data_IF_967268397256
#
_entry.id   IF_967268397256
#
_cell.length_a   1.000
_cell.length_b   1.000
_cell.length_c   1.000
_cell.angle_alpha   90.00
_cell.angle_beta   90.00
_cell.angle_gamma   90.00
#
_symmetry.space_group_name_H-M   'P 1'
#
loop_
_entity.id
_entity.type
_entity.pdbx_description
1 polymer ?
#
# COMPACT_ATOMS: atom_id res chain seq x y z
N UNK A 1 -24.41 -1.09 23.35
CA UNK A 1 -25.96 -1.58 23.54
C UNK A 1 -25.64 -2.34 21.90
N UNK A 2 -25.15 -2.06 21.15
CA UNK A 2 -25.20 -2.30 19.19
C UNK A 2 -24.95 -3.50 18.85
N UNK A 3 -24.57 -5.00 19.53
CA UNK A 3 -24.06 -5.68 19.40
C UNK A 3 -25.23 -7.23 19.14
N UNK A 4 -26.40 -6.75 19.79
CA UNK A 4 -27.44 -7.28 20.05
C UNK A 4 -28.51 -7.68 18.33
N UNK A 5 -28.78 -5.93 18.26
CA UNK A 5 -29.32 -5.74 16.90
C UNK A 5 -29.21 -6.51 15.78
N UNK A 6 -27.86 -6.68 15.31
CA UNK A 6 -27.13 -6.57 14.28
C UNK A 6 -26.87 -8.01 14.16
N UNK A 7 -26.94 -9.16 15.63
CA UNK A 7 -26.85 -11.04 15.31
C UNK A 7 -28.54 -10.94 15.04
N UNK A 8 -29.20 -10.35 16.02
CA UNK A 8 -31.02 -10.77 15.32
C UNK A 8 -31.00 -10.73 14.26
N UNK A 9 -30.83 -9.20 13.40
CA UNK A 9 -31.06 -9.30 11.69
C UNK A 9 -30.56 -10.36 11.00
N UNK A 10 -28.94 -10.92 11.11
CA UNK A 10 -28.28 -11.60 10.68
C UNK A 10 -28.80 -12.98 10.93
N UNK A 11 -29.40 -13.83 11.65
CA UNK A 11 -30.27 -14.87 12.23
C UNK A 11 -30.99 -14.95 11.51
N UNK A 12 -32.20 -13.72 11.68
CA UNK A 12 -33.18 -13.78 10.38
C UNK A 12 -32.94 -13.94 9.41
N UNK A 13 -32.35 -13.04 8.84
CA UNK A 13 -31.99 -13.61 7.21
C UNK A 13 -31.25 -14.68 7.13
N UNK A 14 -30.69 -15.60 7.73
CA UNK A 14 -30.20 -16.79 7.94
C UNK A 14 -31.53 -17.71 7.90
N UNK A 15 -32.44 -17.66 8.50
CA UNK A 15 -34.03 -17.85 8.61
C UNK A 15 -34.18 -18.30 7.66
N UNK A 16 -34.53 -16.65 6.84
CA UNK A 16 -35.43 -16.56 5.58
C UNK A 16 -34.65 -17.01 4.34
N UNK A 17 -33.31 -17.11 3.99
CA UNK A 17 -32.65 -17.59 3.03
C UNK A 17 -32.65 -19.04 3.10
N UNK A 18 -32.65 -20.16 4.52
CA UNK A 18 -32.37 -21.15 4.18
C UNK A 18 -33.85 -21.56 4.58
N UNK A 19 -35.39 -20.75 4.18
CA UNK A 19 -36.83 -21.58 3.33
C UNK A 19 -36.31 -21.06 2.66
N UNK A 20 -35.88 -19.81 2.13
CA UNK A 20 -35.88 -19.77 0.59
C UNK A 20 -35.24 -21.22 -0.57
N UNK A 21 -34.17 -21.37 -0.16
CA UNK A 21 -33.43 -22.59 -0.56
C UNK A 21 -34.08 -23.93 0.19
N UNK A 22 -34.87 -23.88 0.74
CA UNK A 22 -35.66 -25.37 1.13
C UNK A 22 -36.76 -25.58 0.28
N UNK A 23 -37.16 -23.94 -0.22
CA UNK A 23 -38.50 -23.75 -1.12
C UNK A 23 -37.90 -24.19 -2.43
N UNK A 24 -36.57 -23.63 -2.83
CA UNK A 24 -36.27 -23.94 -4.54
C UNK A 24 -35.54 -25.12 -4.33
N UNK A 25 -34.89 -26.44 -3.66
CA UNK A 25 -34.47 -27.33 -3.83
C UNK A 25 -35.72 -28.35 -3.83
N UNK A 26 -36.95 -28.42 -3.01
CA UNK A 26 -37.99 -29.22 -2.60
C UNK A 26 -39.16 -29.02 -3.41
N UNK A 27 -38.68 -27.78 -4.94
CA UNK A 27 -39.76 -26.91 -5.64
C UNK A 27 -40.52 -28.26 -6.44
N UNK A 28 -39.68 -29.51 -7.12
CA UNK A 28 -40.89 -30.66 -7.64
C UNK A 28 -41.56 -31.56 -6.96
N UNK A 29 -41.65 -31.18 -5.46
CA UNK A 29 -42.10 -31.93 -4.45
C UNK A 29 -43.50 -31.39 -4.33
N UNK A 30 -43.28 -29.82 -4.11
CA UNK A 30 -44.16 -28.63 -3.31
C UNK A 30 -44.74 -28.24 -4.23
N UNK A 31 -44.31 -28.05 -5.87
CA UNK A 31 -45.34 -27.38 -6.75
C UNK A 31 -46.79 -28.35 -7.04
N UNK A 32 -47.85 -28.05 -6.88
CA UNK A 32 -48.80 -28.62 -7.09
C UNK A 32 -49.36 -29.03 -9.06
N UNK A 33 -48.76 -28.16 -9.79
CA UNK A 33 -48.80 -28.53 -11.14
C UNK A 33 -47.33 -28.60 -11.94
N UNK A 34 -47.38 -28.67 -13.31
CA UNK A 34 -46.30 -28.66 -14.01
C UNK A 34 -46.63 -27.18 -14.87
N UNK A 35 -45.41 -26.22 -13.98
CA UNK A 35 -44.88 -25.04 -14.44
C UNK A 35 -45.53 -24.43 -15.64
N UNK A 36 -45.51 -25.73 -16.89
CA UNK A 36 -45.21 -25.23 -18.33
C UNK A 36 -46.65 -25.90 -18.90
N UNK A 37 -47.69 -26.43 -18.06
CA UNK A 37 -48.66 -27.30 -17.95
C UNK A 37 -49.78 -26.37 -17.86
N UNK A 38 -50.57 -26.07 -18.93
CA UNK A 38 -52.04 -25.42 -18.47
C UNK A 38 -52.85 -25.66 -17.45
N UNK A 39 -52.88 -25.61 -16.16
CA UNK A 39 -53.74 -26.24 -15.35
C UNK A 39 -54.85 -25.28 -15.36
N UNK A 40 -55.54 -23.96 -16.15
CA UNK A 40 -56.98 -23.81 -15.36
C UNK A 40 -57.09 -22.70 -16.65
N UNK A 41 -58.48 -21.69 -16.66
CA UNK A 41 -58.47 -20.73 -17.33
C UNK A 41 -57.95 -19.63 -17.39
N UNK A 42 -57.27 -19.06 -18.42
CA UNK A 42 -56.37 -17.54 -18.09
C UNK A 42 -57.31 -16.37 -16.89
N UNK A 43 -55.89 -15.95 -16.66
CA UNK A 43 -56.54 -15.27 -15.43
C UNK A 43 -57.59 -15.02 -14.12
N UNK A 44 -57.75 -16.94 -13.88
CA UNK A 44 -58.40 -17.39 -12.60
C UNK A 44 -57.82 -17.14 -11.62
N UNK A 45 -58.94 -16.04 -10.71
CA UNK A 45 -58.92 -15.58 -9.44
C UNK A 45 -58.37 -17.07 -8.07
N UNK A 46 -57.61 -16.62 -7.27
CA UNK A 46 -57.16 -17.63 -6.26
C UNK A 46 -57.84 -18.24 -5.84
N UNK A 47 -58.40 -19.68 -5.75
CA UNK A 47 -59.14 -20.49 -5.50
C UNK A 47 -58.42 -21.64 -4.58
N UNK A 48 -59.20 -22.48 -4.43
CA UNK A 48 -59.06 -23.74 -3.29
C UNK A 48 -57.63 -24.90 -4.48
N UNK A 49 -58.07 -24.59 -5.72
CA UNK A 49 -57.16 -25.85 -6.54
C UNK A 49 -56.25 -24.61 -7.41
N UNK A 50 -56.12 -23.39 -7.06
CA UNK A 50 -54.74 -22.68 -7.60
C UNK A 50 -54.86 -21.01 -6.44
N UNK A 51 -54.11 -21.49 -5.25
CA UNK A 51 -54.08 -20.98 -4.62
C UNK A 51 -53.48 -19.27 -4.46
N UNK A 52 -53.00 -18.97 -5.75
CA UNK A 52 -52.62 -17.80 -6.12
C UNK A 52 -53.55 -17.27 -7.92
N UNK A 53 -54.11 -17.99 -8.25
CA UNK A 53 -54.63 -18.10 -9.45
C UNK A 53 -53.72 -18.49 -10.07
N UNK A 54 -53.45 -18.11 -12.01
CA UNK A 54 -53.51 -18.33 -13.01
C UNK A 54 -52.75 -17.26 -13.83
N UNK A 55 -51.63 -17.60 -14.68
CA UNK A 55 -52.03 -16.44 -15.49
C UNK A 55 -52.50 -16.64 -16.58
N UNK A 56 -51.82 -15.30 -17.65
CA UNK A 56 -52.72 -14.80 -19.00
C UNK A 56 -53.01 -16.08 -20.04
N UNK A 57 -52.15 -16.85 -19.75
CA UNK A 57 -52.48 -18.16 -20.50
C UNK A 57 -52.74 -19.42 -19.71
N UNK A 58 -53.08 -19.73 -18.87
CA UNK A 58 -53.93 -20.28 -17.96
C UNK A 58 -52.79 -21.20 -16.87
N UNK A 59 -51.76 -20.75 -16.74
CA UNK A 59 -50.95 -21.44 -15.88
C UNK A 59 -50.61 -21.24 -14.51
N UNK A 60 -50.44 -22.25 -13.90
CA UNK A 60 -50.57 -22.24 -12.01
C UNK A 60 -49.44 -21.01 -11.60
N UNK A 61 -49.80 -19.87 -10.79
CA UNK A 61 -49.07 -18.85 -10.69
C UNK A 61 -48.17 -18.90 -9.15
N UNK A 62 -48.84 -20.49 -8.24
CA UNK A 62 -47.73 -20.67 -7.45
C UNK A 62 -46.79 -22.10 -7.65
N UNK A 63 -47.16 -22.81 -8.49
CA UNK A 63 -46.33 -23.60 -9.51
C UNK A 63 -45.42 -22.69 -10.32
N UNK A 64 -45.03 -21.62 -10.64
CA UNK A 64 -44.41 -20.96 -11.46
C UNK A 64 -43.71 -20.08 -10.48
N UNK A 65 -44.43 -19.36 -9.36
CA UNK A 65 -43.34 -18.81 -8.27
C UNK A 65 -42.51 -20.10 -8.01
N UNK A 66 -42.45 -20.99 -7.04
CA UNK A 66 -42.05 -22.14 -6.86
C UNK A 66 -40.95 -22.76 -7.44
N UNK A 67 -41.26 -22.98 -8.96
CA UNK A 67 -40.10 -23.05 -9.73
C UNK A 67 -38.89 -22.03 -10.28
N UNK A 68 -39.72 -20.36 -10.45
CA UNK A 68 -39.18 -19.59 -11.10
C UNK A 68 -37.57 -19.37 -9.72
N UNK A 69 -38.29 -19.58 -8.47
CA UNK A 69 -37.09 -19.56 -7.63
C UNK A 69 -36.37 -20.19 -7.39
N UNK A 70 -36.48 -22.01 -7.84
CA UNK A 70 -35.64 -22.76 -8.28
C UNK A 70 -34.58 -22.35 -9.26
N UNK A 71 -34.81 -22.07 -10.43
CA UNK A 71 -33.98 -21.26 -11.68
C UNK A 71 -33.55 -20.78 -11.12
N UNK A 72 -34.19 -19.23 -10.19
CA UNK A 72 -32.91 -18.18 -10.03
C UNK A 72 -31.96 -18.37 -9.14
N UNK A 73 -31.87 -19.20 -7.97
CA UNK A 73 -31.21 -19.51 -7.01
C UNK A 73 -30.02 -20.23 -7.39
N UNK A 74 -30.41 -21.43 -8.64
CA UNK A 74 -29.48 -22.08 -9.44
C UNK A 74 -28.60 -21.38 -9.87
N UNK A 75 -28.85 -20.27 -10.83
CA UNK A 75 -28.55 -19.26 -11.91
C UNK A 75 -27.96 -18.21 -10.55
N UNK A 76 -28.21 -17.76 -9.76
CA UNK A 76 -27.41 -17.16 -8.42
C UNK A 76 -26.14 -17.62 -8.12
N UNK A 77 -25.97 -19.07 -7.59
CA UNK A 77 -25.57 -19.83 -7.15
C UNK A 77 -24.00 -20.03 -8.18
N UNK A 78 -24.33 -20.76 -9.40
CA UNK A 78 -23.62 -20.93 -10.80
C UNK A 78 -22.78 -19.40 -10.56
N UNK A 79 -23.57 -18.61 -11.11
CA UNK A 79 -22.91 -16.96 -11.08
C UNK A 79 -22.17 -16.74 -9.98
N UNK A 80 -22.35 -17.10 -8.41
CA UNK A 80 -21.72 -16.72 -7.35
C UNK A 80 -20.19 -17.79 -7.76
N UNK A 81 -20.48 -18.80 -7.94
CA UNK A 81 -19.21 -19.72 -8.00
C UNK A 81 -18.57 -19.26 -9.32
N UNK A 82 -18.66 -19.09 -10.89
CA UNK A 82 -18.01 -18.76 -11.90
C UNK A 82 -17.32 -17.15 -11.37
N UNK A 83 -18.02 -16.45 -10.52
CA UNK A 83 -17.59 -15.54 -9.98
C UNK A 83 -16.17 -15.45 -8.90
N UNK A 84 -16.59 -16.76 -8.41
CA UNK A 84 -15.62 -16.71 -7.10
C UNK A 84 -14.46 -17.76 -7.85
N UNK A 85 -14.45 -18.59 -8.97
CA UNK A 85 -13.49 -18.75 -10.27
C UNK A 85 -12.56 -18.12 -10.50
N UNK A 86 -13.67 -17.14 -11.06
CA UNK A 86 -12.50 -15.93 -12.02
C UNK A 86 -12.16 -15.11 -11.66
N UNK A 87 -12.82 -14.94 -10.02
CA UNK A 87 -12.00 -13.57 -9.43
C UNK A 87 -10.99 -14.12 -8.16
N UNK A 88 -11.05 -15.36 -8.09
CA UNK A 88 -9.82 -16.18 -7.35
C UNK A 88 -8.80 -16.21 -8.56
N UNK A 89 -8.71 -16.52 -9.71
CA UNK A 89 -8.09 -16.80 -11.23
C UNK A 89 -7.13 -15.65 -11.15
N UNK A 90 -8.43 -14.60 -11.28
CA UNK A 90 -7.53 -13.39 -11.27
C UNK A 90 -7.05 -12.70 -9.97
N UNK A 91 -7.13 -13.02 -8.87
CA UNK A 91 -6.25 -12.70 -7.55
C UNK A 91 -5.20 -13.04 -7.52
N UNK A 92 -5.05 -14.40 -7.81
CA UNK A 92 -3.26 -15.39 -7.72
C UNK A 92 -3.13 -14.74 -8.93
N UNK A 93 -3.35 -14.73 -10.16
CA UNK A 93 -2.70 -13.45 -11.58
C UNK A 93 -2.30 -12.32 -11.11
N UNK A 94 -2.90 -11.85 -10.38
CA UNK A 94 -2.14 -10.25 -9.87
C UNK A 94 -1.36 -10.41 -8.65
N UNK A 95 -1.66 -11.51 -7.82
CA UNK A 95 -1.02 -12.09 -6.92
C UNK A 95 0.97 -12.20 -6.85
N UNK A 96 0.73 -12.57 -8.35
CA UNK A 96 2.20 -12.97 -9.04
C UNK A 96 2.15 -11.61 -10.54
N UNK A 97 1.31 -11.24 -10.81
CA UNK A 97 1.72 -9.99 -11.71
C UNK A 97 1.81 -8.70 -11.23
N UNK A 98 3.43 -7.87 -11.39
CA UNK A 98 3.71 -6.39 -10.39
C UNK A 98 3.29 -5.23 -11.33
N UNK A 99 2.76 -4.07 -11.08
CA UNK A 99 2.75 -3.20 -12.03
C UNK A 99 1.63 -3.03 -12.21
N UNK A 100 1.71 -2.18 -13.67
CA UNK A 100 0.19 -1.51 -14.15
C UNK A 100 -0.94 -3.18 -14.56
N UNK A 101 -0.73 -4.08 -14.63
CA UNK A 101 -1.30 -5.14 -14.90
C UNK A 101 -2.26 -5.55 -14.08
N UNK A 102 -1.79 -5.20 -12.56
CA UNK A 102 -2.89 -5.47 -11.58
C UNK A 102 -3.43 -4.08 -11.41
N UNK A 103 -3.55 -3.70 -11.05
CA UNK A 103 -4.42 -2.50 -11.60
C UNK A 103 -5.73 -2.38 -13.07
N UNK A 104 -5.03 -3.14 -13.85
CA UNK A 104 -5.80 -3.18 -15.17
C UNK A 104 -6.98 -4.53 -14.85
N UNK A 105 -6.39 -5.52 -13.72
CA UNK A 105 -6.90 -7.07 -13.31
C UNK A 105 -7.97 -6.04 -12.39
N UNK A 106 -7.76 -5.52 -11.39
CA UNK A 106 -8.71 -4.90 -10.46
C UNK A 106 -9.80 -4.35 -11.04
N UNK A 107 -9.62 -3.05 -12.06
CA UNK A 107 -10.33 -2.18 -12.38
C UNK A 107 -11.39 -3.23 -13.28
N UNK A 108 -11.17 -4.25 -14.01
CA UNK A 108 -12.03 -5.78 -14.58
C UNK A 108 -12.48 -6.21 -13.67
N UNK A 109 -12.39 -6.57 -12.33
CA UNK A 109 -13.31 -7.19 -11.50
C UNK A 109 -14.23 -6.32 -10.64
N UNK A 110 -13.97 -4.81 -10.65
CA UNK A 110 -14.86 -3.61 -10.47
C UNK A 110 -16.27 -3.52 -11.46
N UNK A 111 -15.81 -3.97 -12.80
CA UNK A 111 -16.29 -3.76 -13.88
C UNK A 111 -17.19 -4.86 -13.74
N UNK A 112 -16.42 -5.93 -13.71
CA UNK A 112 -17.81 -7.52 -13.94
C UNK A 112 -18.20 -7.17 -12.62
N UNK A 113 -18.10 -6.72 -11.24
CA UNK A 113 -19.03 -7.24 -10.68
C UNK A 113 -20.25 -6.25 -10.33
N UNK A 114 -19.95 -4.74 -11.30
CA UNK A 114 -20.88 -3.76 -11.59
C UNK A 114 -21.87 -4.68 -12.38
N UNK A 115 -21.09 -4.72 -13.50
CA UNK A 115 -22.35 -5.64 -14.62
C UNK A 115 -22.64 -6.93 -14.39
N UNK A 116 -22.63 -7.57 -13.68
CA UNK A 116 -23.04 -8.79 -13.00
C UNK A 116 -24.04 -8.61 -11.41
N UNK A 117 -24.31 -6.93 -11.14
CA UNK A 117 -25.06 -6.70 -10.38
C UNK A 117 -26.06 -6.24 -11.20
N UNK A 118 -25.79 -5.67 -12.32
CA UNK A 118 -27.16 -5.17 -13.34
C UNK A 118 -27.35 -6.19 -14.57
N UNK A 119 -26.75 -7.31 -15.03
CA UNK A 119 -27.74 -8.25 -15.00
C UNK A 119 -27.91 -9.10 -14.27
N UNK A 120 -28.02 -9.05 -12.56
CA UNK A 120 -28.89 -9.93 -12.06
C UNK A 120 -30.44 -8.77 -11.73
N UNK A 121 -30.75 -7.46 -12.24
CA UNK A 121 -32.16 -6.92 -11.92
C UNK A 121 -32.35 -6.27 -11.37
N UNK A 122 -31.15 -6.40 -10.25
CA UNK A 122 -31.44 -5.19 -8.97
C UNK A 122 -31.20 -3.66 -8.97
N UNK A 123 -32.40 -3.43 -9.30
CA UNK A 123 -32.93 -1.61 -9.89
C UNK A 123 -33.87 -1.41 -10.83
N UNK A 124 -34.40 -0.45 -11.01
CA UNK A 124 -35.69 0.03 -11.71
C UNK A 124 -35.54 0.07 -13.23
N UNK A 125 -35.60 -1.37 -13.76
CA UNK A 125 -35.43 -1.70 -15.00
C UNK A 125 -36.52 -0.94 -16.16
N UNK A 126 -37.01 -0.02 -15.65
CA UNK A 126 -38.27 0.90 -16.05
C UNK A 126 -37.37 2.52 -16.33
N UNK A 127 -36.42 2.64 -15.60
CA UNK A 127 -35.87 3.93 -15.44
C UNK A 127 -34.17 3.41 -16.34
N UNK A 128 -34.47 4.58 -17.24
CA UNK A 128 -33.36 4.60 -18.51
C UNK A 128 -31.86 5.04 -17.45
N UNK A 129 -31.09 3.94 -17.43
CA UNK A 129 -29.83 4.13 -16.86
C UNK A 129 -28.82 3.76 -17.70
N UNK A 130 -27.25 4.56 -18.13
CA UNK A 130 -25.79 3.87 -18.68
C UNK A 130 -25.52 2.69 -18.77
N UNK A 131 -25.86 1.99 -17.60
CA UNK A 131 -26.01 0.01 -17.55
C UNK A 131 -27.01 0.12 -18.07
N UNK A 132 -28.48 0.32 -18.19
CA UNK A 132 -29.98 -0.54 -18.27
C UNK A 132 -29.41 -0.41 -20.64
N UNK A 133 -28.79 0.72 -20.33
CA UNK A 133 -28.73 1.09 -21.71
C UNK A 133 -28.02 0.14 -22.55
N UNK A 134 -26.83 -0.19 -21.67
CA UNK A 134 -25.34 -1.39 -21.83
C UNK A 134 -26.07 -2.70 -22.27
N UNK A 135 -27.28 -2.93 -21.31
CA UNK A 135 -27.74 -4.13 -21.29
C UNK A 135 -28.45 -4.37 -22.34
N UNK A 136 -29.20 -3.30 -22.87
CA UNK A 136 -30.21 -3.12 -23.93
C UNK A 136 -29.70 -3.29 -25.10
N UNK A 137 -28.50 -2.98 -25.51
CA UNK A 137 -27.59 -2.73 -26.44
C UNK A 137 -27.07 -4.34 -26.47
N UNK A 138 -26.84 -4.99 -25.73
CA UNK A 138 -26.45 -6.45 -25.52
C UNK A 138 -27.62 -7.30 -25.76
N UNK A 139 -28.74 -7.36 -25.54
CA UNK A 139 -29.76 -8.06 -25.33
C UNK A 139 -30.83 -8.54 -26.53
N UNK A 140 -30.44 -7.17 -27.36
CA UNK A 140 -31.51 -6.78 -29.22
C UNK A 140 -30.25 -6.82 -29.79
N UNK A 141 -29.26 -7.39 -29.52
CA UNK A 141 -28.00 -7.85 -30.91
C UNK A 141 -27.54 -6.34 -31.69
N UNK A 142 -27.38 -5.42 -31.07
CA UNK A 142 -26.70 -3.81 -31.57
C UNK A 142 -25.48 -4.27 -32.20
N UNK A 143 -24.38 -5.32 -31.37
CA UNK A 143 -23.23 -5.40 -31.66
C UNK A 143 -23.02 -5.88 -33.38
N UNK A 144 -24.24 -6.90 -34.22
CA UNK A 144 -24.35 -7.45 -35.34
C UNK A 144 -24.74 -6.13 -36.41
N UNK A 145 -24.95 -4.77 -35.82
CA UNK A 145 -25.29 -4.08 -37.11
C UNK A 145 -24.53 -2.31 -36.72
N UNK A 146 -23.97 -2.04 -37.63
CA UNK A 146 -23.77 -0.50 -37.14
C UNK A 146 -23.51 0.65 -36.55
N UNK A 147 -25.21 0.06 -35.37
CA UNK A 147 -25.36 0.75 -34.56
C UNK A 147 -24.83 0.65 -33.47
N UNK A 148 -24.06 -0.71 -33.63
CA UNK A 148 -22.89 -0.28 -31.87
C UNK A 148 -22.42 0.60 -31.55
N UNK A 149 -21.51 0.85 -32.69
CA UNK A 149 -20.95 2.79 -32.52
C UNK A 149 -21.58 3.81 -31.38
N UNK A 150 -22.91 3.81 -31.19
CA UNK A 150 -24.27 4.99 -31.17
C UNK A 150 -24.94 4.47 -29.80
N UNK A 151 -24.95 3.27 -29.84
CA UNK A 151 -25.58 2.35 -28.42
C UNK A 151 -24.45 2.06 -27.35
N UNK A 152 -23.20 1.81 -27.55
CA UNK A 152 -22.23 1.49 -26.66
C UNK A 152 -21.83 1.88 -26.16
N UNK A 153 -20.91 2.91 -27.11
CA UNK A 153 -20.09 3.94 -26.77
C UNK A 153 -20.34 5.25 -25.86
N UNK A 154 -21.47 6.30 -26.23
CA UNK A 154 -21.55 7.21 -25.29
C UNK A 154 -21.84 6.61 -24.25
N UNK A 155 -23.06 5.82 -23.55
CA UNK A 155 -22.93 5.15 -21.85
C UNK A 155 -21.47 5.00 -21.98
N UNK A 156 -21.15 3.92 -22.17
CA UNK A 156 -19.75 3.29 -22.04
C UNK A 156 -18.53 3.88 -21.12
N UNK A 157 -18.62 5.39 -22.86
CA UNK A 157 -17.75 6.43 -22.14
C UNK A 157 -17.79 7.49 -20.92
N UNK A 158 -19.42 7.52 -20.65
CA UNK A 158 -20.55 8.23 -19.96
C UNK A 158 -19.65 7.93 -17.94
N UNK A 159 -19.84 6.60 -18.33
CA UNK A 159 -19.59 5.38 -17.41
C UNK A 159 -17.89 5.43 -16.71
N UNK A 160 -17.35 5.47 -17.73
CA UNK A 160 -15.58 5.60 -17.61
C UNK A 160 -15.45 7.39 -16.91
N UNK A 161 -15.30 8.24 -18.04
CA UNK A 161 -15.50 9.50 -17.37
C UNK A 161 -15.58 9.76 -15.68
N UNK A 162 -17.40 9.22 -15.11
CA UNK A 162 -17.64 9.30 -13.94
C UNK A 162 -16.90 8.38 -13.17
N UNK A 163 -16.44 7.11 -13.34
CA UNK A 163 -15.71 6.55 -12.57
C UNK A 163 -14.30 6.99 -12.08
N UNK A 164 -13.65 7.68 -13.50
CA UNK A 164 -12.71 8.74 -13.14
C UNK A 164 -12.46 9.85 -12.64
N UNK A 165 -13.66 10.99 -12.81
CA UNK A 165 -14.10 12.02 -12.09
C UNK A 165 -14.15 11.76 -10.57
N UNK A 166 -14.84 9.89 -9.95
CA UNK A 166 -15.05 9.82 -8.74
C UNK A 166 -13.44 9.43 -8.17
N UNK A 167 -12.59 8.99 -8.65
CA UNK A 167 -11.22 8.45 -8.45
C UNK A 167 -10.74 9.32 -8.24
N UNK A 168 -10.43 10.75 -9.39
CA UNK A 168 -9.88 12.02 -9.31
C UNK A 168 -10.39 12.52 -7.95
N UNK A 169 -11.78 12.72 -7.58
CA UNK A 169 -12.07 13.42 -6.19
C UNK A 169 -11.68 12.79 -5.22
N UNK A 170 -11.51 11.17 -5.08
CA UNK A 170 -11.15 10.43 -4.05
C UNK A 170 -9.85 10.93 -3.69
N UNK A 171 -8.43 10.93 -4.48
CA UNK A 171 -7.22 11.34 -4.67
C UNK A 171 -7.29 13.03 -3.81
N UNK A 172 -8.22 13.73 -4.13
CA UNK A 172 -8.11 15.43 -3.49
C UNK A 172 -8.90 15.21 -2.41
N UNK A 173 -9.82 14.31 -1.87
CA UNK A 173 -9.81 14.16 -1.05
C UNK A 173 -9.25 13.63 0.04
N UNK A 174 -8.60 12.15 -0.54
CA UNK A 174 -7.78 12.10 0.34
C UNK A 174 -6.04 12.90 1.00
N UNK A 175 -6.08 14.04 -0.10
CA UNK A 175 -4.85 14.95 0.03
C UNK A 175 -5.84 15.94 0.78
N UNK A 176 -6.91 16.16 0.98
CA UNK A 176 -7.52 17.15 1.55
C UNK A 176 -7.68 16.83 3.34
N UNK A 177 -7.84 14.95 3.52
CA UNK A 177 -7.84 14.74 4.44
C UNK A 177 -6.54 14.35 4.91
N UNK A 178 -5.51 14.43 4.38
CA UNK A 178 -3.87 14.44 5.28
C UNK A 178 -4.62 15.16 6.43
N UNK A 179 -4.29 14.96 7.46
CA UNK A 179 -3.89 16.02 8.53
C UNK A 179 -2.86 17.08 8.33
N UNK A 180 -2.61 18.13 7.58
CA UNK A 180 -1.70 18.98 7.85
C UNK A 180 -1.01 18.54 9.16
N UNK A 181 0.62 18.71 8.33
CA UNK A 181 1.73 18.30 9.85
C UNK A 181 1.51 19.71 10.67
N UNK A 182 0.29 19.25 11.06
CA UNK A 182 0.07 20.38 12.43
C UNK A 182 1.35 20.09 13.37
N UNK A 183 1.72 21.17 13.73
CA UNK A 183 2.10 21.68 14.75
C UNK A 183 1.92 21.38 16.66
N UNK A 184 1.27 19.96 16.19
CA UNK A 184 1.17 19.56 17.83
C UNK A 184 2.83 19.47 18.02
N UNK A 185 3.07 19.95 19.25
CA UNK A 185 4.35 19.53 19.95
C UNK A 185 3.89 18.40 20.73
N UNK A 186 4.69 17.05 20.15
CA UNK A 186 4.51 16.18 20.28
C UNK A 186 5.67 15.99 21.44
N UNK A 187 5.29 16.02 23.00
CA UNK A 187 6.06 16.09 23.99
C UNK A 187 6.93 15.24 24.18
N UNK A 188 8.33 16.20 23.69
CA UNK A 188 9.63 15.33 23.65
C UNK A 188 9.82 14.89 24.71
N UNK A 189 10.01 14.10 25.77
CA UNK A 189 10.16 13.96 26.78
C UNK A 189 11.72 14.41 26.69
N UNK A 190 11.93 15.30 27.98
CA UNK A 190 12.92 16.27 27.67
C UNK A 190 14.40 15.49 27.83
N UNK A 191 15.15 15.71 26.90
CA UNK A 191 16.55 15.06 27.04
C UNK A 191 17.00 15.56 27.66
N UNK A 192 17.47 14.37 28.39
CA UNK A 192 18.83 14.14 29.55
C UNK A 192 19.54 16.00 29.21
N UNK A 193 19.24 16.77 29.66
CA UNK A 193 20.70 17.92 29.55
C UNK A 193 21.92 17.62 28.83
N UNK A 194 21.97 17.32 27.64
CA UNK A 194 23.24 17.17 26.96
C UNK A 194 23.73 18.66 27.21
N UNK A 195 25.11 18.32 28.38
CA UNK A 195 26.05 19.38 28.84
C UNK A 195 27.34 19.28 26.90
N UNK A 196 27.12 20.68 26.56
CA UNK A 196 28.27 21.14 25.44
C UNK A 196 28.57 19.93 24.79
N UNK A 197 28.79 20.25 23.94
CA UNK A 197 29.13 19.18 22.58
C UNK A 197 30.84 18.61 22.55
N UNK A 198 31.15 17.59 24.02
CA UNK A 198 32.02 17.19 24.03
C UNK A 198 32.19 16.54 22.60
N UNK A 199 33.70 16.27 22.09
CA UNK A 199 33.09 15.92 20.59
C UNK A 199 33.33 14.39 20.86
N UNK A 200 32.15 13.62 20.81
CA UNK A 200 32.12 12.89 21.26
C UNK A 200 32.15 11.70 19.84
N UNK A 201 32.72 10.63 19.31
CA UNK A 201 32.87 9.98 17.83
C UNK A 201 31.62 9.52 17.50
N UNK A 202 31.35 9.71 15.90
CA UNK A 202 30.65 9.22 15.31
C UNK A 202 29.39 8.05 15.44
N UNK A 203 28.34 8.39 15.77
CA UNK A 203 27.71 7.39 16.30
C UNK A 203 27.37 6.09 15.00
N UNK A 204 28.11 6.57 13.88
CA UNK A 204 28.26 5.25 12.88
C UNK A 204 29.40 5.36 12.22
N UNK A 205 30.19 4.66 12.04
CA UNK A 205 31.71 4.42 11.54
C UNK A 205 31.94 2.77 11.05
N UNK A 206 32.09 2.64 9.77
CA UNK A 206 32.72 2.01 8.95
C UNK A 206 34.06 1.99 8.40
N UNK A 207 34.72 1.18 8.91
CA UNK A 207 36.32 1.34 8.92
C UNK A 207 36.81 0.27 8.48
N UNK A 208 37.20 0.49 6.94
CA UNK A 208 37.76 -0.52 5.68
C UNK A 208 37.31 -2.02 6.00
N UNK A 209 35.94 -1.55 5.57
CA UNK A 209 34.61 -3.38 5.87
C UNK A 209 35.12 -3.65 4.50
N UNK A 210 35.46 -5.35 4.74
CA UNK A 210 35.67 -6.21 3.82
C UNK A 210 35.06 -7.51 3.41
N UNK A 211 33.49 -7.51 3.22
CA UNK A 211 33.15 -8.81 3.30
C UNK A 211 32.71 -9.77 1.94
N UNK A 212 32.93 -11.30 2.18
CA UNK A 212 32.91 -11.75 1.38
C UNK A 212 31.62 -13.06 1.53
N UNK A 213 31.59 -13.45 -0.12
CA UNK A 213 30.30 -14.47 -0.07
C UNK A 213 31.67 -16.00 -0.76
N UNK A 214 31.31 -16.53 0.35
CA UNK A 214 32.25 -17.53 0.28
C UNK A 214 33.66 -17.31 -0.19
N UNK A 215 34.20 -18.20 -1.37
CA UNK A 215 35.54 -16.82 -1.64
C UNK A 215 35.42 -15.65 -2.90
N UNK A 216 34.55 -15.45 -2.89
CA UNK A 216 34.12 -13.87 -3.85
C UNK A 216 33.90 -12.71 -2.77
N UNK A 217 34.92 -11.72 -2.46
CA UNK A 217 34.69 -10.44 -2.37
C UNK A 217 33.94 -9.56 -3.13
N UNK A 218 32.54 -9.59 -2.03
CA UNK A 218 31.43 -8.00 -2.32
C UNK A 218 31.84 -6.95 -1.95
N UNK A 219 32.07 -6.55 -0.76
CA UNK A 219 32.67 -5.18 0.18
C UNK A 219 33.83 -5.59 -0.20
N UNK A 220 34.77 -4.74 -0.59
CA UNK A 220 36.38 -4.53 -0.03
C UNK A 220 36.41 -3.27 0.15
N UNK A 221 37.23 -3.22 1.56
CA UNK A 221 37.95 -1.85 2.19
C UNK A 221 37.04 -0.46 2.18
N UNK A 222 35.35 -1.08 2.50
CA UNK A 222 34.74 0.30 2.19
C UNK A 222 34.85 1.10 3.57
N UNK A 223 35.06 2.32 3.81
CA UNK A 223 34.99 3.18 5.05
C UNK A 223 34.03 4.38 4.79
N UNK A 224 33.06 4.78 5.47
CA UNK A 224 32.11 5.53 6.20
C UNK A 224 31.96 6.01 7.19
N UNK A 225 31.60 7.45 7.78
CA UNK A 225 31.01 7.54 8.52
C UNK A 225 30.37 8.74 9.16
N UNK A 226 28.93 8.27 10.11
CA UNK A 226 27.76 9.35 10.34
C UNK A 226 27.75 9.98 10.93
N UNK A 227 27.77 11.00 10.94
CA UNK A 227 27.85 11.95 12.28
C UNK A 227 26.50 12.37 13.00
N UNK A 228 25.96 12.46 14.39
CA UNK A 228 24.74 12.74 14.60
C UNK A 228 23.97 14.02 13.74
N UNK A 229 22.84 13.85 13.57
CA UNK A 229 21.85 14.85 12.76
C UNK A 229 22.47 14.31 11.73
N UNK A 230 23.56 13.81 10.58
CA UNK A 230 23.81 13.64 9.28
C UNK A 230 23.17 12.58 8.79
N UNK A 231 22.76 12.99 7.34
CA UNK A 231 22.27 12.07 6.66
C UNK A 231 23.57 11.42 5.84
N UNK A 232 23.85 9.54 5.56
CA UNK A 232 24.74 9.79 4.11
C UNK A 232 24.20 8.83 3.44
N UNK A 233 24.13 9.23 2.03
CA UNK A 233 23.42 8.24 1.18
C UNK A 233 24.88 7.36 0.62
N UNK A 234 24.26 5.88 0.69
CA UNK A 234 25.24 5.34 -0.32
C UNK A 234 24.53 4.59 -1.27
N UNK A 235 25.02 5.56 -2.65
CA UNK A 235 24.25 5.33 -3.58
C UNK A 235 25.33 4.94 -4.83
N UNK A 236 24.41 3.90 -5.77
CA UNK A 236 25.09 2.81 -6.88
C UNK A 236 24.26 1.81 -7.71
N UNK A 237 24.64 1.20 -8.64
CA UNK A 237 24.13 0.50 -9.31
C UNK A 237 23.67 -0.53 -8.61
N UNK A 238 22.97 -1.94 -9.19
CA UNK A 238 22.19 -2.97 -8.35
C UNK A 238 23.47 -3.90 -8.38
N UNK A 239 23.73 -4.74 -7.09
CA UNK A 239 24.65 -5.40 -7.59
C UNK A 239 25.80 -4.84 -6.81
N UNK A 240 26.17 -3.26 -6.83
CA UNK A 240 27.48 -2.61 -5.89
C UNK A 240 28.06 -3.24 -4.42
N UNK A 241 26.87 -3.95 -3.94
CA UNK A 241 27.42 -4.00 -2.31
C UNK A 241 26.63 -3.37 -1.24
N UNK A 242 25.48 -2.66 -1.68
CA UNK A 242 25.18 -1.40 -0.87
C UNK A 242 24.33 -2.20 0.24
N UNK A 243 23.52 -3.02 0.00
CA UNK A 243 22.95 -3.56 1.25
C UNK A 243 24.06 -4.95 1.84
N UNK A 244 24.73 -5.35 1.18
CA UNK A 244 25.63 -6.12 2.14
C UNK A 244 26.53 -4.85 3.05
N UNK A 245 26.39 -3.88 2.79
CA UNK A 245 26.92 -2.84 3.66
C UNK A 245 26.13 -2.16 4.94
N UNK A 246 25.18 -2.35 4.73
CA UNK A 246 23.84 -1.85 5.29
C UNK A 246 23.53 -3.37 6.11
N UNK A 247 23.06 -4.35 5.97
CA UNK A 247 23.08 -5.79 6.64
C UNK A 247 24.55 -5.65 7.74
N UNK A 248 25.61 -5.72 7.02
CA UNK A 248 26.94 -5.44 7.88
C UNK A 248 26.95 -4.64 9.21
N UNK A 249 26.09 -3.37 8.87
CA UNK A 249 26.04 -2.68 10.53
C UNK A 249 24.84 -2.98 10.98
N UNK A 250 24.21 -3.82 11.18
CA UNK A 250 23.46 -4.70 11.87
C UNK A 250 24.02 -6.06 12.24
N UNK A 251 24.82 -6.77 11.22
CA UNK A 251 25.33 -8.31 11.49
C UNK A 251 24.73 -9.00 11.03
N UNK A 252 23.47 -8.52 10.40
CA UNK A 252 22.18 -9.28 9.31
C UNK A 252 22.84 -10.05 7.99
N UNK A 253 23.77 -10.04 7.90
CA UNK A 253 24.35 -10.69 6.76
C UNK A 253 23.97 -11.99 6.10
N UNK A 254 23.06 -13.00 5.73
CA UNK A 254 23.23 -13.96 5.05
C UNK A 254 24.51 -14.80 5.42
N UNK A 255 23.68 -16.26 6.00
CA UNK A 255 24.88 -17.02 5.93
C UNK A 255 26.03 -17.78 5.41
N UNK A 256 26.12 -17.50 3.97
CA UNK A 256 27.15 -17.20 3.12
C UNK A 256 27.83 -16.22 3.08
N UNK A 257 27.71 -14.92 3.79
CA UNK A 257 28.15 -13.77 3.98
C UNK A 257 29.11 -13.96 5.32
N UNK A 258 30.33 -13.15 5.22
CA UNK A 258 31.33 -13.06 6.33
C UNK A 258 32.00 -11.86 6.10
N UNK A 259 32.34 -11.28 7.18
CA UNK A 259 32.78 -10.06 7.31
C UNK A 259 34.56 -10.56 7.70
N UNK A 260 35.26 -10.62 6.90
CA UNK A 260 36.66 -10.68 6.58
C UNK A 260 37.82 -10.08 7.10
N UNK A 261 37.43 -8.92 6.93
CA UNK A 261 38.48 -7.28 7.05
C UNK A 261 37.60 -6.45 7.68
N UNK A 262 38.42 -5.35 8.12
CA UNK A 262 37.59 -4.22 8.85
C UNK A 262 36.94 -4.26 10.11
N UNK A 263 36.06 -3.39 10.11
CA UNK A 263 35.01 -3.18 11.46
C UNK A 263 33.67 -2.55 11.11
N UNK A 264 32.72 -2.42 12.06
CA UNK A 264 31.91 -1.08 12.09
C UNK A 264 31.42 -1.12 13.57
N UNK A 265 31.49 0.12 13.59
CA UNK A 265 31.49 0.84 15.26
C UNK A 265 29.84 1.42 14.97
N UNK A 266 29.08 0.42 16.17
CA UNK A 266 27.94 1.81 16.33
C UNK A 266 27.92 2.43 17.61
N UNK A 267 27.45 3.38 18.31
CA UNK A 267 27.37 3.99 19.41
C UNK A 267 29.31 3.79 19.96
N UNK A 268 30.34 3.29 19.60
CA UNK A 268 31.62 3.07 19.69
C UNK A 268 31.49 1.81 20.09
N UNK A 269 30.57 0.89 19.74
CA UNK A 269 30.75 -0.52 19.90
C UNK A 269 31.26 -1.38 18.61
N UNK A 270 31.90 -2.04 18.91
CA UNK A 270 32.74 -3.09 17.64
C UNK A 270 31.20 -4.02 17.15
N UNK A 271 30.14 -3.51 16.08
CA UNK A 271 29.21 -4.78 16.04
C UNK A 271 29.83 -6.16 15.53
N UNK A 272 30.83 -6.31 14.63
CA UNK A 272 31.68 -7.23 14.51
C UNK A 272 32.03 -8.43 14.67
N UNK A 273 32.49 -7.80 16.27
CA UNK A 273 32.73 -8.72 17.56
C UNK A 273 32.23 -9.00 18.43
N UNK A 274 30.84 -8.39 18.90
CA UNK A 274 29.67 -8.12 19.71
C UNK A 274 29.13 -9.49 19.85
N UNK A 275 28.94 -10.27 20.95
CA UNK A 275 28.23 -11.82 21.02
C UNK A 275 26.47 -10.94 20.80
N UNK A 276 25.36 -12.50 20.49
CA UNK A 276 24.36 -12.65 20.52
C UNK A 276 23.79 -11.90 21.66
N UNK A 277 23.97 -12.12 22.74
CA UNK A 277 23.59 -10.83 23.68
C UNK A 277 23.56 -9.42 23.40
N UNK A 278 24.79 -8.93 23.13
CA UNK A 278 24.90 -7.72 22.75
C UNK A 278 24.49 -6.89 22.18
N UNK A 279 24.33 -7.64 20.61
CA UNK A 279 23.61 -7.43 19.58
C UNK A 279 22.35 -7.35 20.04
N UNK A 280 21.44 -7.78 20.38
CA UNK A 280 19.84 -7.67 20.62
C UNK A 280 19.64 -6.61 21.75
N UNK A 281 20.79 -6.34 22.39
CA UNK A 281 20.89 -5.28 23.14
C UNK A 281 20.97 -4.03 22.74
N UNK A 282 21.31 -4.01 21.22
CA UNK A 282 21.99 -2.85 20.41
C UNK A 282 21.45 -2.68 19.63
N UNK A 283 20.78 -3.42 18.79
CA UNK A 283 19.73 -3.57 17.53
C UNK A 283 18.17 -2.79 18.15
N UNK A 284 17.60 -1.95 17.93
CA UNK A 284 16.23 -1.82 17.85
C UNK A 284 16.53 -0.32 19.04
N UNK A 285 17.29 -0.59 20.00
CA UNK A 285 17.86 0.59 21.09
C UNK A 285 18.85 1.63 20.55
N UNK A 286 19.59 1.54 19.69
CA UNK A 286 20.62 2.03 19.59
C UNK A 286 20.87 2.56 17.99
N UNK A 287 20.42 1.11 17.21
CA UNK A 287 20.61 1.58 15.79
C UNK A 287 19.06 0.53 15.22
N UNK A 288 18.23 1.43 14.70
CA UNK A 288 17.17 1.15 13.79
C UNK A 288 17.29 0.88 11.91
N UNK A 289 16.53 -0.43 11.79
CA UNK A 289 16.29 -0.86 10.60
C UNK A 289 15.11 -0.26 9.87
N UNK A 290 14.93 0.39 8.37
CA UNK A 290 13.98 0.44 7.34
C UNK A 290 14.80 -0.71 5.88
N UNK A 291 13.97 -1.95 6.00
CA UNK A 291 14.48 -2.99 5.12
C UNK A 291 14.13 -2.52 4.06
N UNK A 292 14.85 -3.11 2.94
CA UNK A 292 14.34 -2.58 1.32
C UNK A 292 12.83 -3.07 0.53
N UNK A 293 12.85 -4.47 1.37
CA UNK A 293 10.93 -4.60 1.26
C UNK A 293 10.13 -4.51 2.12
N UNK A 294 10.24 -2.70 2.41
CA UNK A 294 9.35 -2.66 3.87
C UNK A 294 8.09 -2.65 3.56
N UNK A 295 7.12 -2.40 2.49
CA UNK A 295 6.04 -2.94 2.21
C UNK A 295 5.43 -4.97 2.34
N UNK A 296 6.28 -5.52 2.57
CA UNK A 296 6.54 -6.88 2.99
C UNK A 296 6.80 -7.32 4.26
N UNK A 297 7.38 -6.07 5.14
CA UNK A 297 7.93 -6.25 6.40
C UNK A 297 7.23 -6.21 7.25
N UNK A 298 5.82 -5.82 7.15
CA UNK A 298 4.73 -5.99 8.35
C UNK A 298 3.83 -7.21 7.81
N UNK A 299 4.04 -7.82 8.95
CA UNK A 299 3.04 -9.42 9.49
C UNK A 299 1.35 -8.78 8.83
N UNK A 300 0.98 -9.24 7.95
CA UNK A 300 -0.40 -8.99 7.58
C UNK A 300 -1.19 -9.27 8.46
N UNK A 301 -1.36 -10.43 9.18
CA UNK A 301 -1.96 -11.16 9.77
C UNK A 301 -2.24 -10.44 11.41
N UNK A 302 -1.56 -9.67 11.79
CA UNK A 302 -1.74 -8.39 13.43
C UNK A 302 -1.72 -7.55 12.61
N UNK A 303 -2.27 -6.23 13.82
CA UNK A 303 -2.68 -4.82 13.58
C UNK A 303 -1.54 -4.10 13.88
N UNK A 304 -1.77 -3.28 13.44
CA UNK A 304 -0.27 -1.81 12.74
C UNK A 304 0.01 -1.50 15.06
N UNK A 305 -1.27 -1.73 15.38
CA UNK A 305 -0.63 -1.36 16.66
C UNK A 305 0.15 -2.45 18.07
N UNK A 306 -0.27 -3.28 17.35
CA UNK A 306 0.34 -4.85 17.61
C UNK A 306 2.13 -5.43 17.55
N UNK A 307 2.31 -4.50 16.43
CA UNK A 307 3.83 -4.55 16.33
C UNK A 307 4.26 -3.46 16.43
N UNK A 308 4.27 -2.33 16.32
CA UNK A 308 4.66 -1.07 17.01
C UNK A 308 4.73 -1.79 18.50
N UNK A 309 3.99 -2.40 19.53
CA UNK A 309 3.59 -2.88 20.86
C UNK A 309 4.58 -3.53 20.89
N UNK A 310 4.86 -4.40 19.90
CA UNK A 310 5.88 -5.90 20.03
C UNK A 310 7.17 -4.95 20.20
N UNK A 311 7.51 -3.87 18.85
CA UNK A 311 8.77 -3.55 19.40
C UNK A 311 9.15 -2.88 20.30
N UNK A 312 8.34 -2.36 20.98
CA UNK A 312 8.58 -1.24 21.94
C UNK A 312 8.64 -2.50 23.46
N UNK A 313 8.18 -3.26 23.55
CA UNK A 313 8.44 -4.82 24.44
C UNK A 313 9.16 -5.02 24.41
N UNK A 314 9.44 -5.97 22.97
CA UNK A 314 10.90 -6.24 22.82
C UNK A 314 12.02 -6.32 23.52
N UNK A 315 12.66 -5.04 24.27
CA UNK A 315 14.17 -4.69 24.32
C UNK A 315 13.18 -4.47 26.38
N UNK A 316 12.09 -4.07 26.73
CA UNK A 316 11.95 -4.14 28.09
C UNK A 316 10.77 -4.41 28.37
N UNK A 317 9.96 -4.41 29.55
CA UNK A 317 8.62 -4.26 30.22
C UNK A 317 8.12 -2.76 30.03
N UNK A 318 7.34 -2.61 29.02
CA UNK A 318 6.34 -2.01 29.65
C UNK A 318 4.99 -2.00 30.29
N UNK A 319 4.23 -1.19 31.04
CA UNK A 319 3.31 -1.42 31.19
C UNK A 319 1.77 -1.25 29.92
N UNK A 320 0.68 -2.33 29.56
CA UNK A 320 0.10 -2.39 28.23
C UNK A 320 -0.61 -0.90 28.26
N UNK A 321 -1.21 -0.04 29.28
CA UNK A 321 -1.83 1.46 28.95
C UNK A 321 -0.24 2.06 28.75
N UNK A 322 0.79 2.20 28.95
CA UNK A 322 1.77 3.03 28.27
C UNK A 322 2.27 2.74 27.04
N UNK A 323 2.40 1.54 26.55
CA UNK A 323 2.66 1.02 25.56
C UNK A 323 1.47 1.57 24.43
N UNK A 324 -0.10 1.10 24.73
CA UNK A 324 -0.99 2.25 24.05
C UNK A 324 -0.66 3.63 23.80
N UNK A 325 -0.15 4.23 24.75
CA UNK A 325 -0.18 5.31 24.51
C UNK A 325 0.99 6.08 23.46
N UNK A 326 2.25 5.27 23.73
CA UNK A 326 3.97 5.35 22.85
C UNK A 326 3.53 4.90 21.61
N UNK A 327 2.60 3.84 21.30
CA UNK A 327 2.09 3.18 20.09
C UNK A 327 1.49 4.77 19.08
N UNK A 328 0.01 5.88 20.00
CA UNK A 328 -0.36 6.49 19.27
C UNK A 328 0.83 7.82 19.09
N UNK A 329 1.72 7.56 20.05
CA UNK A 329 2.87 9.04 19.77
C UNK A 329 3.59 8.64 18.61
N UNK A 330 4.14 7.92 18.75
CA UNK A 330 4.48 7.10 17.00
C UNK A 330 4.02 7.12 15.70
N UNK A 331 2.83 6.52 15.70
CA UNK A 331 2.23 6.67 14.52
C UNK A 331 1.87 8.53 14.29
N UNK A 332 1.53 9.28 15.90
CA UNK A 332 1.35 11.06 15.10
C UNK A 332 3.08 11.04 14.66
N UNK A 333 4.29 10.61 15.13
CA UNK A 333 5.01 11.30 15.22
C UNK A 333 5.37 10.74 12.70
N UNK A 334 4.85 10.17 12.72
CA UNK A 334 5.08 9.53 11.33
C UNK A 334 3.95 9.98 10.66
N UNK A 335 3.40 10.82 10.95
CA UNK A 335 1.66 11.32 10.84
C UNK A 335 0.86 10.46 10.28
N UNK A 336 0.50 9.62 10.83
CA UNK A 336 -0.73 8.28 10.57
C UNK A 336 -1.80 8.69 11.95
N UNK A 337 -2.77 8.60 11.67
CA UNK A 337 -3.74 8.64 12.31
C UNK A 337 -3.86 7.65 13.52
N UNK A 338 -3.79 8.04 14.98
CA UNK A 338 -3.79 6.82 15.84
C UNK A 338 -4.70 5.87 15.68
N UNK A 339 -6.05 5.85 15.08
CA UNK A 339 -6.85 4.79 14.75
C UNK A 339 -5.96 3.82 13.73
N UNK A 340 -5.32 4.13 12.77
CA UNK A 340 -4.75 3.10 12.29
C UNK A 340 -3.81 2.13 12.99
N UNK A 341 -3.75 2.45 14.44
CA UNK A 341 -3.19 1.63 15.60
C UNK A 341 -3.90 -0.03 15.05
N UNK A 342 -5.54 -0.19 14.56
CA UNK A 342 -6.82 -1.25 14.55
C UNK A 342 -5.85 -1.56 13.48
N UNK A 343 -5.59 -0.84 12.33
CA UNK A 343 -5.50 -1.37 10.71
C UNK A 343 -4.67 -2.69 10.87
N UNK A 344 -5.09 -3.54 10.31
CA UNK A 344 -3.94 -4.63 9.62
C UNK A 344 -3.14 -3.57 8.00
N UNK A 345 -1.93 -4.24 7.77
CA UNK A 345 -1.15 -3.71 6.33
C UNK A 345 -1.98 -3.72 5.49
N UNK A 346 -2.91 -4.74 5.11
CA UNK A 346 -3.75 -4.75 4.10
C UNK A 346 -4.76 -3.67 3.19
N UNK A 347 -4.84 -2.98 4.84
CA UNK A 347 -5.77 -1.82 5.21
C UNK A 347 -5.41 -0.35 4.88
N UNK A 348 -3.99 -0.31 4.47
CA UNK A 348 -3.38 0.53 4.86
C UNK A 348 -2.89 0.83 3.13
N UNK A 349 -2.59 2.32 3.10
CA UNK A 349 -1.95 1.89 1.56
C UNK A 349 -0.24 2.04 1.61
N UNK A 350 0.05 2.13 0.20
CA UNK A 350 1.87 2.28 0.35
C UNK A 350 2.77 2.73 0.95
N UNK A 351 2.26 4.58 1.15
CA UNK A 351 2.84 5.41 1.73
C UNK A 351 2.57 5.08 3.14
N UNK A 352 1.21 4.44 3.73
CA UNK A 352 1.03 4.47 5.29
C UNK A 352 1.97 3.32 5.70
N UNK A 353 1.90 2.11 5.02
CA UNK A 353 3.13 1.05 5.39
C UNK A 353 4.02 1.46 5.32
N UNK A 354 5.03 2.62 4.78
CA UNK A 354 6.08 2.63 4.74
C UNK A 354 6.42 3.76 5.93
N UNK A 355 5.44 4.12 6.16
CA UNK A 355 5.61 5.54 7.71
C UNK A 355 5.64 4.58 8.79
N UNK A 356 4.63 3.42 8.85
CA UNK A 356 4.50 2.49 9.79
C UNK A 356 5.73 1.67 9.95
N UNK A 357 6.07 1.34 9.12
CA UNK A 357 8.11 0.92 8.93
C UNK A 357 8.65 1.58 9.62
N UNK A 358 9.04 2.79 9.25
CA UNK A 358 9.30 4.13 10.13
C UNK A 358 9.28 3.99 11.44
N UNK A 359 7.99 4.15 11.82
CA UNK A 359 7.68 4.22 12.96
C UNK A 359 8.48 2.97 13.67
N UNK A 360 8.31 2.21 13.34
CA UNK A 360 8.81 0.54 14.21
C UNK A 360 10.19 0.59 14.42
N UNK A 361 11.12 1.18 13.36
CA UNK A 361 12.23 1.50 13.31
C UNK A 361 12.41 2.89 14.26
N UNK A 362 12.26 3.47 14.24
CA UNK A 362 12.23 4.64 15.35
C UNK A 362 11.69 4.12 17.07
N UNK A 363 10.66 2.92 17.20
CA UNK A 363 10.28 2.62 18.46
C UNK A 363 10.89 2.82 19.67
N UNK A 364 11.87 2.60 19.86
CA UNK A 364 12.82 2.66 21.23
C UNK A 364 14.01 3.89 20.83
N UNK A 365 13.78 4.79 20.06
CA UNK A 365 14.43 6.12 19.89
C UNK A 365 15.99 5.86 19.42
N UNK A 366 16.16 5.26 18.50
CA UNK A 366 17.52 5.07 18.09
C UNK A 366 18.73 5.89 17.89
N UNK A 367 19.82 5.93 18.16
CA UNK A 367 20.73 7.04 17.79
C UNK A 367 21.52 6.73 16.40
N UNK A 368 21.46 5.56 15.93
CA UNK A 368 21.44 5.53 14.12
C UNK A 368 20.29 4.78 13.25
N UNK A 369 20.05 5.74 12.31
CA UNK A 369 18.95 4.41 11.27
C UNK A 369 19.78 4.04 9.98
N UNK A 370 19.27 3.08 9.22
CA UNK A 370 19.79 2.34 8.43
C UNK A 370 18.62 2.01 7.55
N UNK A 371 18.43 2.86 6.36
CA UNK A 371 17.92 2.81 5.75
C UNK A 371 17.57 1.56 4.62
N UNK A 372 17.88 1.26 3.97
CA UNK A 372 17.94 -0.28 2.71
C UNK A 372 16.49 0.46 1.59
N UNK A 373 16.82 1.23 0.86
CA UNK A 373 15.81 1.43 -0.51
C UNK A 373 14.18 1.90 0.18
N UNK A 374 14.53 2.93 1.24
CA UNK A 374 13.48 3.25 1.60
C UNK A 374 12.32 3.75 1.08
N UNK A 375 11.92 4.24 -0.17
CA UNK A 375 11.30 4.40 -1.12
C UNK A 375 11.07 3.46 -2.40
N UNK A 376 11.58 2.16 -2.15
CA UNK A 376 11.34 1.36 -3.35
C UNK A 376 9.83 0.69 -3.48
N UNK A 377 9.14 0.63 -4.62
CA UNK A 377 8.04 0.05 -5.00
C UNK A 377 6.67 1.38 -4.38
N UNK A 378 7.15 2.26 -4.13
CA UNK A 378 6.09 3.37 -3.87
C UNK A 378 6.19 4.22 -5.16
N UNK A 379 5.01 4.83 -5.38
CA UNK A 379 4.31 6.20 -6.32
C UNK A 379 5.70 7.30 -6.10
N UNK A 380 5.94 8.12 -6.73
CA UNK A 380 6.84 9.09 -6.92
C UNK A 380 6.66 9.96 -5.98
N UNK A 381 5.23 10.14 -5.70
CA UNK A 381 5.18 11.87 -5.27
C UNK A 381 4.71 11.04 -3.69
N UNK A 382 4.24 10.06 -3.59
CA UNK A 382 4.93 9.21 -1.98
C UNK A 382 5.98 8.81 -1.67
N UNK A 383 7.21 8.80 -2.18
CA UNK A 383 8.66 8.45 -2.58
C UNK A 383 9.48 10.28 -1.95
N UNK A 384 8.92 11.26 -2.52
CA UNK A 384 9.35 12.30 -1.89
C UNK A 384 8.39 12.55 -0.44
N UNK A 385 7.09 12.52 -0.72
CA UNK A 385 6.61 12.52 0.81
C UNK A 385 7.76 11.74 2.10
N UNK A 386 7.90 10.10 1.79
CA UNK A 386 8.30 9.90 2.74
C UNK A 386 9.99 10.09 3.00
N UNK A 387 10.67 10.83 2.13
CA UNK A 387 12.26 11.08 2.23
C UNK A 387 11.94 12.47 3.33
N UNK A 388 10.78 13.78 2.88
CA UNK A 388 10.74 15.19 3.24
C UNK A 388 10.85 13.98 4.78
N UNK A 389 9.58 13.46 5.29
CA UNK A 389 9.21 12.99 6.54
C UNK A 389 11.04 12.32 7.07
N UNK A 390 11.61 11.53 6.18
CA UNK A 390 12.78 11.15 7.50
C UNK A 390 13.43 12.17 7.28
N UNK A 391 13.64 12.79 6.51
CA UNK A 391 15.06 14.45 6.77
C UNK A 391 14.47 15.12 7.98
N UNK A 392 12.97 15.16 8.31
CA UNK A 392 12.28 16.01 9.44
C UNK A 392 12.49 15.44 10.54
N UNK A 393 12.15 14.23 10.28
CA UNK A 393 12.83 13.16 11.67
C UNK A 393 14.18 13.38 12.05
N UNK A 394 15.11 12.74 10.94
CA UNK A 394 16.73 13.34 11.48
C UNK A 394 16.97 14.38 12.09
N UNK A 395 16.32 15.45 11.35
CA UNK A 395 16.81 16.69 12.34
C UNK A 395 16.53 17.08 13.35
N UNK A 396 14.76 16.17 13.63
CA UNK A 396 14.36 16.31 14.82
C UNK A 396 14.70 15.40 15.88
N UNK A 397 15.24 14.20 15.77
CA UNK A 397 15.98 13.21 16.63
C UNK A 397 17.02 13.27 16.87
N UNK A 398 18.27 14.20 15.70
CA UNK A 398 19.13 14.05 15.88
C UNK A 398 20.08 12.59 15.38
N UNK A 399 19.12 11.92 14.39
CA UNK A 399 19.65 10.82 14.13
C UNK A 399 21.20 10.79 13.12
N UNK A 400 21.58 9.70 13.20
CA UNK A 400 22.91 9.60 12.17
C UNK A 400 22.20 8.39 11.43
N UNK A 401 21.52 8.98 9.83
CA UNK A 401 21.24 8.51 9.15
C UNK A 401 21.98 7.97 7.68
N UNK A 402 21.95 6.25 7.74
CA UNK A 402 22.71 5.82 6.22
C UNK A 402 21.47 5.03 5.26
N UNK A 403 21.49 6.09 4.10
CA UNK A 403 20.31 5.61 3.33
C UNK A 403 20.92 5.14 2.67
N UNK A 404 20.71 4.15 2.18
CA UNK A 404 20.87 3.00 0.84
C UNK A 404 19.99 3.33 -0.29
N UNK A 405 20.56 3.78 -1.44
CA UNK A 405 19.46 3.94 -3.13
C UNK A 405 20.49 3.61 -3.69
N UNK A 406 19.82 3.48 -5.39
CA UNK A 406 20.10 3.23 -6.61
C UNK A 406 19.79 4.78 -7.46
N UNK A 407 18.90 5.31 -6.82
CA UNK A 407 18.60 6.87 -6.79
C UNK A 407 19.48 7.96 -6.55
N UNK A 408 20.53 8.45 -7.42
CA UNK A 408 20.74 9.43 -7.13
C UNK A 408 20.59 11.26 -6.98
N UNK A 409 19.40 11.63 -8.03
CA UNK A 409 18.55 12.36 -7.79
C UNK A 409 17.91 12.74 -6.38
N UNK A 410 17.09 11.92 -6.14
CA UNK A 410 16.49 11.32 -5.21
C UNK A 410 17.26 11.54 -3.96
N UNK A 411 17.98 10.82 -3.74
CA UNK A 411 19.00 11.36 -2.59
C UNK A 411 19.88 12.52 -2.36
N UNK A 412 20.03 13.06 -3.52
CA UNK A 412 20.80 14.27 -3.60
C UNK A 412 19.86 15.65 -2.74
N UNK A 413 19.10 15.49 -3.13
CA UNK A 413 17.78 16.38 -1.95
C UNK A 413 17.67 16.36 -0.51
N UNK A 414 17.99 15.66 -0.18
CA UNK A 414 18.20 15.15 1.62
C UNK A 414 19.34 14.66 2.15
N UNK A 415 20.36 14.34 1.35
CA UNK A 415 21.95 14.08 1.77
C UNK A 415 22.66 14.72 2.03
N UNK A 416 23.41 15.38 3.22
CA UNK A 416 24.62 15.85 3.40
C UNK A 416 25.54 15.71 2.40
N UNK A 417 25.87 14.43 2.52
CA UNK A 417 27.44 13.61 1.86
C UNK A 417 26.65 12.35 1.06
N UNK A 418 27.25 11.74 0.17
CA UNK A 418 27.16 10.90 -0.99
C UNK A 418 28.51 10.54 -0.95
N UNK A 419 28.63 8.45 -0.57
CA UNK A 419 29.17 7.86 -0.90
C UNK A 419 28.87 7.20 -2.17
N UNK A 420 29.57 6.87 -3.38
CA UNK A 420 29.18 6.72 -4.35
C UNK A 420 29.71 4.66 -4.65
N UNK A 421 29.15 3.69 -4.55
CA UNK A 421 29.90 2.53 -4.79
C UNK A 421 29.65 1.91 -6.16
N UNK A 422 31.22 1.22 -6.44
CA UNK A 422 31.05 0.52 -7.42
C UNK A 422 31.54 -0.74 -7.57
N UNK A 423 31.20 -1.97 -7.73
CA UNK A 423 32.17 -3.09 -7.60
C UNK A 423 32.42 -3.13 -6.24
N UNK A 424 31.98 -2.98 -5.11
CA UNK A 424 32.03 -4.01 -3.89
C UNK A 424 33.20 -2.57 -3.31
N UNK A 425 33.60 -1.30 -3.64
CA UNK A 425 34.29 -0.27 -3.27
C UNK A 425 33.75 1.25 -3.58
N UNK A 426 34.13 2.12 -2.80
CA UNK A 426 33.53 3.49 -2.53
C UNK A 426 34.48 4.42 -3.05
N UNK A 427 33.89 4.39 -4.67
CA UNK A 427 34.53 5.35 -5.66
C UNK A 427 34.46 6.82 -5.44
N UNK A 428 33.76 7.10 -4.78
CA UNK A 428 33.85 9.02 -4.48
C UNK A 428 33.16 8.78 -3.12
N UNK A 429 33.07 9.88 -2.58
CA UNK A 429 32.98 10.27 -1.31
C UNK A 429 32.87 11.94 -0.97
N UNK A 430 31.01 12.70 -0.86
CA UNK A 430 31.53 14.03 -0.89
C UNK A 430 30.51 14.88 -0.40
N UNK A 431 30.60 16.08 -0.34
CA UNK A 431 28.70 16.67 -0.10
C UNK A 431 28.13 16.07 -0.99
N UNK A 432 26.92 16.10 -0.64
CA UNK A 432 25.99 15.63 -1.82
C UNK A 432 25.63 16.60 -3.32
N UNK A 433 25.62 17.93 -3.02
CA UNK A 433 25.67 19.09 -3.87
C UNK A 433 26.68 19.00 -4.92
N UNK A 434 28.07 18.25 -4.25
CA UNK A 434 29.05 18.80 -5.13
C UNK A 434 29.15 17.14 -5.83
N UNK A 435 29.00 16.15 -5.48
CA UNK A 435 28.81 14.77 -6.26
C UNK A 435 28.20 14.94 -7.46
N UNK A 436 26.77 15.82 -7.52
CA UNK A 436 25.86 15.84 -9.04
C UNK A 436 26.63 17.06 -9.40
N UNK A 437 27.12 18.65 -9.22
CA UNK A 437 27.29 19.08 -9.65
C UNK A 437 28.36 18.83 -10.14
N UNK A 438 29.77 19.10 -9.74
CA UNK A 438 31.46 18.50 -10.24
C UNK A 438 31.90 17.00 -9.42
N UNK A 439 31.24 16.25 -10.29
CA UNK A 439 31.51 14.85 -10.30
C UNK A 439 32.99 14.74 -10.45
N UNK A 440 34.13 13.70 -9.94
CA UNK A 440 35.49 14.06 -10.07
C UNK A 440 35.57 12.50 -10.74
N UNK A 441 35.05 11.58 -10.29
CA UNK A 441 35.03 10.21 -10.70
C UNK A 441 34.26 9.57 -11.86
N UNK A 442 35.05 9.10 -13.27
CA UNK A 442 34.43 9.38 -14.22
C UNK A 442 32.75 8.07 -14.11
N UNK A 443 32.68 7.35 -13.17
CA UNK A 443 31.52 6.52 -13.02
C UNK A 443 30.24 7.39 -12.06
N UNK A 444 30.69 8.24 -11.15
CA UNK A 444 29.99 9.18 -10.96
C UNK A 444 29.55 10.13 -12.05
N UNK A 445 29.67 10.96 -12.87
CA UNK A 445 29.73 11.60 -14.06
C UNK A 445 28.83 10.52 -14.64
N UNK A 446 29.02 9.52 -15.05
CA UNK A 446 28.07 8.75 -15.84
C UNK A 446 26.99 8.43 -15.51
N UNK A 447 26.79 8.34 -13.78
CA UNK A 447 25.75 8.35 -13.13
C UNK A 447 24.22 9.86 -13.28
N UNK A 448 25.35 11.05 -13.08
CA UNK A 448 24.25 11.98 -12.88
C UNK A 448 24.08 12.10 -14.26
N UNK A 449 25.16 11.66 -15.35
CA UNK A 449 24.69 12.29 -16.56
C UNK A 449 22.96 10.88 -17.12
N UNK A 450 23.11 10.07 -16.31
CA UNK A 450 22.35 8.85 -16.91
C UNK A 450 20.53 9.42 -16.01
N UNK A 451 21.12 10.18 -15.02
CA UNK A 451 19.41 10.43 -14.46
C UNK A 451 18.29 11.67 -15.18
N UNK A 452 17.58 11.38 -15.43
CA UNK A 452 16.03 12.49 -16.12
C UNK A 452 16.27 13.70 -15.53
N UNK A 453 16.87 14.49 -16.42
CA UNK A 453 16.96 16.19 -15.93
C UNK A 453 15.54 16.16 -16.42
N UNK A 454 14.46 17.01 -16.07
CA UNK A 454 13.52 18.04 -16.16
C UNK A 454 14.04 19.49 -17.29
N UNK A 455 14.43 18.89 -17.66
CA UNK A 455 14.80 20.28 -18.47
C UNK A 455 13.55 20.93 -18.60
N UNK A 456 12.75 21.36 -17.86
CA UNK A 456 12.08 22.97 -17.87
C UNK A 456 12.78 24.20 -19.23
N UNK A 457 12.05 24.52 -20.14
CA UNK A 457 12.78 25.47 -20.99
C UNK A 457 12.53 26.73 -20.05
N UNK A 458 13.71 27.82 -19.99
CA UNK A 458 13.54 28.69 -19.13
C UNK A 458 12.46 29.64 -19.44
N UNK A 459 11.77 29.27 -21.02
CA UNK A 459 11.18 29.97 -22.20
C UNK A 459 9.71 29.91 -21.61
N UNK A 460 9.58 29.02 -20.98
CA UNK A 460 8.45 28.53 -20.88
C UNK A 460 7.69 28.94 -19.38
N UNK A 461 8.71 29.71 -18.60
CA UNK A 461 7.83 30.16 -17.27
C UNK A 461 8.07 31.93 -17.94
N UNK A 462 8.19 32.41 -18.80
CA UNK A 462 7.98 33.97 -18.94
C UNK A 462 6.98 33.69 -20.31
N UNK A 463 5.57 33.02 -20.28
CA UNK A 463 4.71 32.61 -21.22
C UNK A 463 3.65 32.73 -20.69
N UNK A 464 3.29 32.13 -19.38
CA UNK A 464 1.77 31.87 -18.39
C UNK A 464 1.90 32.41 -16.99
N UNK A 465 0.85 33.74 -17.74
CA UNK A 465 -0.32 34.09 -16.54
C UNK A 465 0.09 35.00 -15.99
N UNK A 466 -0.10 36.60 -16.56
CA UNK A 466 -0.89 37.60 -15.44
C UNK A 466 -1.67 36.77 -14.95
N UNK A 467 -1.75 36.93 -13.68
CA UNK A 467 -3.25 36.07 -12.83
C UNK A 467 -4.63 37.28 -12.94
N UNK A 468 -5.72 37.56 -13.43
CA UNK A 468 -6.91 38.55 -14.12
C UNK A 468 -7.42 39.36 -12.92
N UNK A 469 -6.95 38.71 -11.39
CA UNK A 469 -7.11 39.68 -10.51
C UNK A 469 -6.51 40.90 -10.18
N UNK A 470 -5.09 41.69 -11.08
CA UNK A 470 -4.52 42.25 -11.42
C UNK A 470 -5.10 43.61 -11.80
N UNK A 471 -5.78 43.56 -12.44
CA UNK A 471 -6.52 45.18 -13.26
C UNK A 471 -7.78 45.33 -11.76
N UNK A 472 -8.42 44.88 -10.33
CA UNK A 472 -9.22 45.45 -10.32
C UNK A 472 -8.99 46.96 -8.90
N UNK A 473 -7.91 47.46 -9.51
CA UNK A 473 -7.01 48.32 -8.50
C UNK A 473 -6.80 49.45 -9.05
N UNK A 474 -7.62 50.08 -10.23
CA UNK A 474 -7.29 51.46 -10.02
C UNK A 474 -8.44 52.26 -10.23
#
# INVERSE_FOLDING_TARGET
MTGTRSRRCAVAGAVVLGLLVTIAVLAPLLAPYDPTARAGAPFATPSATHPLGTNDIGQDLLSELIHGARISLIIGIVAALAATVVGTAIGVVAGYARGWLDEALMRLTAILLEASLAFLGLGDITAKSWGTMLSLAQSRSAFLTDAWLWWVLPPGVAIALTVLSFALLGYAFEERARPALRDQPVPVRRQRAVGAPVPAPAPLVIDRLTVAYGDRVVVDGVSVSVEPGELVGLVGESGSGKSTVAGACLRLLPAAARVTGGRVLVCGHDVTALGPSQLRALRGRRIGLIPQEAMSALNPVRTLGDQLGEALTAHGSMKRAAVRARVAELLGLVALDPCCARDYPHQLSGGMRQRAVIAIALACEPEVLIADEPTSGLDILVQADVLDLLDELRQRLQLAVLVVSHDLPVIERIADRIAVMRAGTVVELGPAAQLVTDPVHPYTRRLVEAAPRLRIPADALHGAVSPPWAEAAK
#
